data_IF_957862176206
#
_entry.id   IF_957862176206
#
_cell.length_a   1.000
_cell.length_b   1.000
_cell.length_c   1.000
_cell.angle_alpha   90.00
_cell.angle_beta   90.00
_cell.angle_gamma   90.00
#
_symmetry.space_group_name_H-M   'P 1'
#
loop_
_entity.id
_entity.type
_entity.pdbx_description
1 polymer ?
#
# COMPACT_ATOMS: atom_id res chain seq x y z
N UNK A 1 27.11 -0.69 -19.97
CA UNK A 1 25.82 -0.28 -20.15
C UNK A 1 25.82 1.46 -20.23
N UNK A 2 25.70 2.14 -21.62
CA UNK A 2 26.17 2.97 -22.30
C UNK A 2 24.78 3.86 -21.54
N UNK A 3 25.53 5.33 -21.36
CA UNK A 3 24.54 6.76 -20.44
C UNK A 3 22.96 6.72 -20.78
N UNK A 4 22.91 6.26 -22.73
CA UNK A 4 21.40 6.27 -23.29
C UNK A 4 20.62 4.92 -22.74
N UNK A 5 21.43 4.01 -22.40
CA UNK A 5 20.97 2.89 -21.65
C UNK A 5 20.05 3.04 -20.58
N UNK A 6 21.34 3.62 -19.61
CA UNK A 6 20.51 3.82 -18.13
C UNK A 6 19.94 5.05 -17.88
N UNK A 7 19.49 6.13 -18.89
CA UNK A 7 18.43 6.40 -18.82
C UNK A 7 16.67 6.28 -19.21
N UNK A 8 16.66 5.42 -20.56
CA UNK A 8 15.99 5.11 -20.69
C UNK A 8 15.34 3.64 -19.37
N UNK A 9 16.28 3.11 -18.31
CA UNK A 9 15.60 2.39 -17.81
C UNK A 9 15.11 3.07 -16.54
N UNK A 10 15.53 4.19 -16.21
CA UNK A 10 15.25 5.32 -15.22
C UNK A 10 13.76 5.64 -15.32
N UNK A 11 13.43 6.39 -16.54
CA UNK A 11 12.22 6.65 -17.57
C UNK A 11 11.18 5.23 -17.36
N UNK A 12 11.28 4.14 -17.76
CA UNK A 12 10.90 3.37 -17.57
C UNK A 12 10.05 2.95 -15.93
N UNK A 13 10.90 2.88 -15.13
CA UNK A 13 11.10 2.43 -13.88
C UNK A 13 9.43 3.75 -13.08
N UNK A 14 10.51 5.34 -13.49
CA UNK A 14 9.31 6.10 -12.78
C UNK A 14 8.08 6.16 -13.34
N UNK A 15 7.66 5.08 -15.03
CA UNK A 15 6.33 5.47 -15.65
C UNK A 15 5.99 4.15 -14.89
N UNK A 16 6.17 3.42 -14.12
CA UNK A 16 5.84 1.79 -14.09
C UNK A 16 4.91 2.55 -12.67
N UNK A 17 6.05 2.96 -11.65
CA UNK A 17 5.36 3.56 -10.42
C UNK A 17 3.90 4.97 -10.37
N UNK A 18 4.11 5.78 -11.66
CA UNK A 18 3.33 6.75 -12.05
C UNK A 18 1.61 5.67 -12.27
N UNK A 19 1.98 4.56 -12.91
CA UNK A 19 1.01 3.66 -13.46
C UNK A 19 0.51 3.24 -12.07
N UNK A 20 1.16 2.27 -11.62
CA UNK A 20 0.86 1.85 -9.77
C UNK A 20 0.09 2.74 -9.38
N UNK A 21 0.44 3.91 -9.14
CA UNK A 21 -0.39 4.98 -8.05
C UNK A 21 -1.65 4.88 -8.88
N UNK A 22 -1.38 5.20 -10.04
CA UNK A 22 -3.45 5.93 -10.80
C UNK A 22 -3.79 4.81 -11.06
N UNK A 23 -3.22 3.46 -10.80
CA UNK A 23 -3.86 2.05 -10.68
C UNK A 23 -4.85 2.12 -9.06
N UNK A 24 -3.84 2.36 -8.35
CA UNK A 24 -4.77 2.29 -6.34
C UNK A 24 -5.80 3.47 -6.43
N UNK A 25 -5.29 4.53 -7.32
CA UNK A 25 -6.26 6.07 -6.84
C UNK A 25 -7.55 5.82 -7.47
N UNK A 26 -7.21 4.79 -8.72
CA UNK A 26 -9.16 4.00 -9.67
C UNK A 26 -9.74 3.20 -8.36
N UNK A 27 -8.92 2.23 -7.84
CA UNK A 27 -9.46 1.00 -7.23
C UNK A 27 -10.16 1.57 -5.72
N UNK A 28 -9.68 2.92 -5.25
CA UNK A 28 -9.60 3.47 -4.06
C UNK A 28 -11.06 4.63 -4.30
N UNK A 29 -11.29 5.46 -5.74
CA UNK A 29 -12.57 6.02 -6.05
C UNK A 29 -13.40 4.18 -6.26
N UNK A 30 -13.53 3.50 -6.48
CA UNK A 30 -14.31 2.41 -6.63
C UNK A 30 -15.19 1.44 -5.28
N UNK A 31 -16.67 2.09 -5.16
CA UNK A 31 -17.51 1.72 -4.46
C UNK A 31 -17.31 0.65 -4.03
N UNK A 32 -17.13 -0.42 -4.85
CA UNK A 32 -17.07 -1.76 -4.05
C UNK A 32 -15.85 -2.05 -3.73
N UNK A 33 -14.60 -1.60 -3.99
CA UNK A 33 -13.47 -1.81 -3.50
C UNK A 33 -13.40 -0.75 -1.90
N UNK A 34 -13.63 -0.03 -1.86
CA UNK A 34 -14.38 0.99 -0.71
C UNK A 34 -14.90 -0.32 0.24
N UNK A 35 -16.29 -0.81 -0.01
CA UNK A 35 -16.77 -1.16 0.76
C UNK A 35 -16.02 -2.46 1.28
N UNK A 36 -15.61 -3.50 0.28
CA UNK A 36 -14.76 -5.12 0.58
C UNK A 36 -13.47 -4.92 1.35
N UNK A 37 -12.77 -4.13 0.44
CA UNK A 37 -11.42 -3.72 1.28
C UNK A 37 -11.04 -2.82 2.30
N UNK A 38 -11.31 -1.30 2.04
CA UNK A 38 -11.05 -0.17 2.77
C UNK A 38 -12.17 -0.07 3.80
N UNK A 39 -13.50 -0.43 3.73
CA UNK A 39 -14.16 -0.19 4.80
C UNK A 39 -14.41 -2.24 5.10
N UNK A 40 -14.82 -3.10 4.63
CA UNK A 40 -14.65 -4.23 5.48
C UNK A 40 -13.43 -4.75 5.73
N UNK A 41 -12.78 -5.14 5.30
CA UNK A 41 -11.40 -5.62 5.61
C UNK A 41 -10.49 -5.19 6.48
N UNK A 42 -9.88 -3.46 6.15
CA UNK A 42 -9.25 -2.74 6.74
C UNK A 42 -9.18 -2.25 7.85
N UNK A 43 -10.63 -1.90 8.00
CA UNK A 43 -11.73 -0.74 9.29
C UNK A 43 -12.44 -2.16 10.36
N UNK A 44 -13.34 -2.22 9.59
CA UNK A 44 -14.73 -2.83 9.99
C UNK A 44 -13.88 -4.45 10.58
N UNK A 45 -13.22 -5.63 10.03
CA UNK A 45 -12.46 -6.75 10.70
C UNK A 45 -11.28 -6.01 11.59
N UNK A 46 -10.73 -5.03 11.36
CA UNK A 46 -9.66 -4.97 12.68
C UNK A 46 -10.12 -4.34 13.52
N UNK A 47 -11.29 -3.80 13.84
CA UNK A 47 -12.25 -3.67 14.94
C UNK A 47 -12.83 -4.51 15.60
N UNK A 48 -12.95 -5.30 14.86
CA UNK A 48 -13.69 -6.79 15.25
C UNK A 48 -12.38 -7.82 16.05
N UNK A 49 -11.80 -7.80 15.16
CA UNK A 49 -10.34 -8.99 16.00
C UNK A 49 -9.74 -8.13 17.00
N UNK A 50 -9.63 -6.78 17.09
CA UNK A 50 -9.36 -5.98 18.07
C UNK A 50 -10.20 -6.02 19.47
N UNK A 51 -11.28 -6.47 19.29
CA UNK A 51 -12.21 -6.57 20.16
C UNK A 51 -12.00 -8.14 20.81
N UNK A 52 -12.25 -8.83 19.68
CA UNK A 52 -11.76 -10.26 20.43
C UNK A 52 -10.65 -10.66 21.30
N UNK A 53 -9.62 -9.77 21.05
CA UNK A 53 -8.55 -9.43 21.60
C UNK A 53 -8.63 -9.43 23.16
N UNK A 54 -10.13 -8.79 23.74
CA UNK A 54 -10.23 -8.67 24.96
C UNK A 54 -11.18 -10.16 25.62
N UNK A 55 -11.92 -10.54 24.60
CA UNK A 55 -13.11 -12.08 24.84
C UNK A 55 -12.07 -12.87 25.83
N UNK A 56 -12.35 -13.20 26.91
CA UNK A 56 -12.53 -14.27 27.93
C UNK A 56 -12.10 -15.52 27.13
N UNK A 57 -13.12 -16.25 26.24
CA UNK A 57 -12.75 -17.67 25.71
C UNK A 57 -11.79 -17.75 24.05
N UNK A 58 -11.59 -16.43 24.22
CA UNK A 58 -10.49 -16.56 23.34
C UNK A 58 -9.15 -16.49 24.14
N UNK A 59 -9.05 -16.14 25.08
CA UNK A 59 -7.89 -15.96 26.07
C UNK A 59 -7.67 -17.50 26.84
N UNK A 60 -8.62 -17.90 26.93
CA UNK A 60 -8.39 -19.36 27.49
C UNK A 60 -8.24 -20.40 26.58
N UNK A 61 -8.33 -20.42 25.31
CA UNK A 61 -8.38 -20.58 24.48
C UNK A 61 -6.72 -20.80 23.38
N UNK A 62 -5.71 -19.59 24.29
CA UNK A 62 -4.83 -19.71 24.13
C UNK A 62 -4.79 -18.97 22.58
N UNK A 63 -5.85 -18.68 21.49
CA UNK A 63 -5.72 -17.78 19.92
C UNK A 63 -5.66 -16.85 19.94
N UNK A 64 -4.94 -15.59 21.11
CA UNK A 64 -4.30 -14.49 20.95
C UNK A 64 -3.62 -14.32 19.81
N UNK A 65 -2.83 -15.10 19.74
CA UNK A 65 -1.27 -15.18 18.27
C UNK A 65 -2.19 -14.66 17.23
N UNK A 66 -2.72 -15.86 16.95
CA UNK A 66 -3.70 -15.66 15.55
C UNK A 66 -4.05 -14.60 14.79
N UNK A 67 -4.68 -14.13 16.24
CA UNK A 67 -5.79 -12.93 16.16
C UNK A 67 -4.47 -11.31 15.92
N UNK A 68 -3.51 -11.31 16.51
CA UNK A 68 -2.62 -10.54 16.21
C UNK A 68 -2.09 -10.93 15.45
N UNK A 69 -1.67 -11.86 14.62
CA UNK A 69 -0.69 -11.83 13.33
C UNK A 69 -2.07 -11.50 12.30
N UNK A 70 -3.30 -12.02 12.24
CA UNK A 70 -4.25 -11.10 11.42
C UNK A 70 -4.35 -9.63 11.39
N UNK A 71 -4.26 -9.21 12.61
CA UNK A 71 -4.30 -7.89 12.96
C UNK A 71 -2.62 -7.23 12.06
N UNK A 72 -1.44 -7.12 12.18
CA UNK A 72 -0.10 -7.16 11.70
C UNK A 72 -0.55 -7.33 10.53
N UNK A 73 -1.05 -8.74 9.71
CA UNK A 73 -1.12 -8.60 8.12
C UNK A 73 -1.73 -7.55 7.52
N UNK A 74 -3.05 -7.39 8.86
CA UNK A 74 -3.67 -5.84 7.45
C UNK A 74 -3.20 -4.54 7.50
N UNK A 75 -2.56 -4.96 9.10
CA UNK A 75 -1.57 -3.37 9.13
C UNK A 75 0.04 -3.52 7.75
N UNK A 76 0.46 -4.47 7.42
CA UNK A 76 1.21 -4.47 6.04
C UNK A 76 0.73 -4.58 5.17
N UNK A 77 -0.36 -4.78 4.83
CA UNK A 77 -0.99 -4.66 3.60
C UNK A 77 -1.45 -3.20 3.68
N UNK A 78 -1.79 -2.67 4.32
CA UNK A 78 -2.23 -0.50 4.54
C UNK A 78 -0.36 0.05 3.95
N UNK A 79 0.42 -0.35 4.62
CA UNK A 79 1.72 0.20 4.61
C UNK A 79 2.39 -0.36 3.26
N UNK A 80 1.72 -1.39 2.98
CA UNK A 80 1.84 -1.52 1.56
C UNK A 80 1.20 -0.03 0.20
N UNK A 81 -0.01 -0.16 0.67
CA UNK A 81 -0.79 0.63 -0.47
C UNK A 81 -0.35 2.00 0.15
N UNK A 82 0.53 2.67 1.71
CA UNK A 82 1.07 3.81 1.57
C UNK A 82 2.50 4.20 0.52
N UNK A 83 3.17 3.06 0.52
CA UNK A 83 4.33 2.62 -0.27
C UNK A 83 4.03 3.37 -1.75
N UNK A 84 3.23 2.47 -2.19
CA UNK A 84 2.72 3.11 -3.59
C UNK A 84 2.42 4.30 -4.04
N UNK A 85 1.57 4.86 -2.98
CA UNK A 85 1.31 6.56 -3.17
C UNK A 85 2.79 6.96 -3.17
N UNK A 86 3.40 7.00 -1.96
CA UNK A 86 5.21 7.74 -1.95
C UNK A 86 6.02 7.87 -3.01
N UNK A 87 5.70 6.63 -3.67
CA UNK A 87 6.31 5.81 -4.57
C UNK A 87 6.04 6.66 -6.06
N UNK A 88 4.61 6.79 -5.84
CA UNK A 88 3.81 7.34 -7.07
C UNK A 88 4.14 8.93 -6.90
N UNK A 89 4.06 9.50 -5.62
CA UNK A 89 4.38 11.00 -5.18
C UNK A 89 5.59 11.46 -5.63
N UNK A 90 7.06 10.65 -5.49
CA UNK A 90 8.37 10.78 -6.02
C UNK A 90 8.21 10.78 -7.90
N UNK A 91 8.00 9.68 -8.23
CA UNK A 91 7.61 9.57 -9.27
C UNK A 91 7.57 10.59 -10.25
N UNK A 92 5.96 10.98 -9.66
CA UNK A 92 5.68 12.32 -10.50
C UNK A 92 6.29 13.32 -10.06
N UNK A 93 6.93 13.83 -9.41
CA UNK A 93 7.69 14.98 -8.69
C UNK A 93 9.25 14.76 -9.56
N UNK A 94 9.61 13.65 -9.99
CA UNK A 94 10.97 13.10 -10.81
C UNK A 94 10.12 13.55 -12.08
N UNK A 95 9.54 13.81 -12.87
CA UNK A 95 8.98 13.11 -13.75
C UNK A 95 8.47 15.00 -14.25
N UNK A 96 8.00 15.77 -13.23
CA UNK A 96 8.09 17.05 -13.32
C UNK A 96 9.13 18.18 -13.46
N UNK A 97 10.23 17.37 -12.61
CA UNK A 97 11.65 18.26 -12.35
C UNK A 97 12.07 16.87 -13.11
N UNK A 98 12.71 16.43 -14.39
CA UNK A 98 13.72 16.61 -14.77
C UNK A 98 15.37 16.52 -14.48
N UNK A 99 16.08 15.91 -14.01
CA UNK A 99 17.85 16.36 -13.56
C UNK A 99 17.82 17.22 -14.77
N UNK A 100 18.44 18.44 -15.18
CA UNK A 100 19.05 18.99 -15.82
C UNK A 100 20.44 18.47 -15.69
N UNK A 101 20.97 17.50 -16.40
CA UNK A 101 22.45 16.85 -16.62
C UNK A 101 23.25 17.77 -17.42
N UNK A 102 23.07 19.25 -17.37
CA UNK A 102 24.05 20.03 -18.00
C UNK A 102 25.03 20.63 -17.06
N UNK A 103 26.01 19.47 -16.65
CA UNK A 103 27.59 19.85 -16.40
C UNK A 103 28.04 18.78 -16.92
#
# INVERSE_FOLDING_TARGET
>A
MNKHDVLLSVENDTEEKIKMVEALERLEKNKDFQKVILDGYMRDEVLRANSLLANHTIKAQGKRTDIIEMLVAVSTFGEYLETIRALGASARYQKANPVSTEE
#
